data_IF_680396543482
#
_entry.id   IF_680396543482
#
_cell.length_a   1.000
_cell.length_b   1.000
_cell.length_c   1.000
_cell.angle_alpha   90.00
_cell.angle_beta   90.00
_cell.angle_gamma   90.00
#
_symmetry.space_group_name_H-M   'P 1'
#
loop_
_entity.id
_entity.type
_entity.pdbx_description
1 polymer ?
#
# COMPACT_ATOMS: atom_id res chain seq x y z
N UNK A 1 14.07 71.68 15.76
CA UNK A 1 14.09 70.52 17.24
C UNK A 1 13.14 71.05 18.05
N UNK A 2 12.71 69.77 18.05
CA UNK A 2 11.10 69.52 18.54
C UNK A 2 11.35 68.87 19.86
N UNK A 3 10.87 69.19 21.35
CA UNK A 3 10.69 68.58 22.09
C UNK A 3 9.11 68.05 22.24
N UNK A 4 8.31 67.25 23.22
CA UNK A 4 8.96 67.27 24.50
C UNK A 4 8.41 65.81 24.97
N UNK A 5 8.22 65.87 26.32
CA UNK A 5 7.17 64.51 26.94
C UNK A 5 6.74 63.34 27.20
N UNK A 6 7.24 61.94 28.05
CA UNK A 6 6.96 62.00 29.33
C UNK A 6 5.81 61.19 29.70
N UNK A 7 6.03 60.06 30.66
CA UNK A 7 4.92 59.64 31.70
C UNK A 7 5.03 58.54 32.60
N UNK A 8 5.04 58.14 33.57
CA UNK A 8 5.00 57.29 34.30
C UNK A 8 4.75 56.45 34.51
N UNK A 9 5.33 55.18 35.20
CA UNK A 9 5.14 53.94 35.02
C UNK A 9 3.98 53.14 36.14
N UNK A 10 3.16 52.66 36.12
CA UNK A 10 2.14 52.20 37.15
C UNK A 10 1.48 50.74 36.64
N UNK A 11 1.59 50.28 37.71
CA UNK A 11 1.07 49.62 38.48
C UNK A 11 1.05 47.34 37.25
N UNK A 12 1.12 46.80 38.51
CA UNK A 12 0.93 45.11 39.42
C UNK A 12 2.22 43.95 37.61
N UNK A 13 2.45 43.20 38.52
CA UNK A 13 2.87 42.22 37.79
C UNK A 13 1.59 40.69 37.87
N UNK A 14 0.81 40.79 36.91
CA UNK A 14 0.22 39.67 36.69
C UNK A 14 1.17 38.69 35.81
N UNK A 15 1.69 37.85 36.29
CA UNK A 15 1.75 36.58 35.79
C UNK A 15 0.87 35.77 34.72
N UNK A 16 1.19 35.82 33.44
CA UNK A 16 0.90 35.61 32.18
C UNK A 16 1.13 34.25 32.09
N UNK A 17 0.42 33.68 31.59
CA UNK A 17 0.33 31.98 31.25
C UNK A 17 1.45 31.10 30.46
N UNK A 18 1.75 32.57 29.82
CA UNK A 18 3.53 32.19 28.83
C UNK A 18 4.36 32.09 29.57
N UNK A 19 4.62 32.17 30.70
CA UNK A 19 5.65 31.66 31.53
C UNK A 19 5.90 30.21 32.12
N UNK A 20 4.65 29.67 32.03
CA UNK A 20 3.56 28.67 32.46
C UNK A 20 4.39 27.89 31.23
N UNK A 21 3.86 28.02 30.11
CA UNK A 21 4.42 27.54 29.04
C UNK A 21 5.50 27.20 28.30
N UNK A 22 6.86 28.87 28.71
CA UNK A 22 8.00 28.61 28.75
C UNK A 22 8.53 27.57 29.63
N UNK A 23 8.43 27.57 30.62
CA UNK A 23 8.96 26.50 31.72
C UNK A 23 8.63 25.13 31.16
N UNK A 24 7.21 25.05 30.91
CA UNK A 24 7.29 23.82 29.71
C UNK A 24 7.94 23.13 28.99
N UNK A 25 8.30 23.98 27.92
CA UNK A 25 8.87 24.28 26.91
C UNK A 25 10.41 23.74 26.97
N UNK A 26 11.15 24.48 28.37
CA UNK A 26 12.52 24.53 28.96
C UNK A 26 12.36 22.58 29.14
N UNK A 27 11.61 22.47 30.03
CA UNK A 27 11.10 21.47 30.60
C UNK A 27 11.42 19.83 29.98
N UNK A 28 10.27 19.60 28.89
CA UNK A 28 10.14 19.26 27.70
C UNK A 28 11.74 18.98 27.10
N UNK A 29 12.05 20.62 26.42
CA UNK A 29 13.61 20.57 25.78
C UNK A 29 15.05 19.40 27.01
N UNK A 30 15.08 19.95 28.31
CA UNK A 30 15.39 19.04 29.15
C UNK A 30 15.53 17.64 28.94
N UNK A 31 14.63 16.95 29.01
CA UNK A 31 13.97 15.43 29.06
C UNK A 31 14.38 14.82 28.04
N UNK A 32 14.24 15.77 26.96
CA UNK A 32 14.76 15.09 25.32
C UNK A 32 16.23 15.01 25.64
N UNK A 33 16.80 16.07 25.39
CA UNK A 33 18.23 16.02 25.92
C UNK A 33 19.17 14.86 26.93
N UNK A 34 18.01 14.79 27.85
CA UNK A 34 18.46 13.46 28.38
C UNK A 34 18.42 12.15 28.25
N UNK A 35 17.00 12.35 27.18
CA UNK A 35 16.79 10.51 26.86
C UNK A 35 17.86 10.75 25.46
N UNK A 36 18.13 11.76 25.01
CA UNK A 36 19.25 11.97 23.66
C UNK A 36 20.62 11.39 24.30
N UNK A 37 20.86 11.81 25.34
CA UNK A 37 22.46 10.98 26.10
C UNK A 37 22.06 9.96 26.58
N UNK A 38 21.12 9.53 27.03
CA UNK A 38 20.65 8.01 27.10
C UNK A 38 21.05 7.25 26.11
N UNK A 39 20.69 7.45 24.89
CA UNK A 39 20.55 6.84 23.92
C UNK A 39 21.77 6.80 23.36
N UNK A 40 22.41 7.83 23.34
CA UNK A 40 24.13 8.33 22.38
C UNK A 40 24.82 7.18 23.14
N UNK A 41 24.91 6.77 24.60
CA UNK A 41 25.81 6.09 25.06
C UNK A 41 25.89 4.76 25.39
N UNK A 42 25.71 4.00 24.07
CA UNK A 42 25.89 2.86 24.14
C UNK A 42 26.91 2.03 22.79
N UNK A 43 27.81 1.58 23.22
CA UNK A 43 29.28 1.56 22.14
C UNK A 43 29.07 0.05 22.29
N UNK A 44 28.96 -0.34 21.11
CA UNK A 44 28.39 -2.37 21.41
C UNK A 44 29.66 -2.44 21.70
N UNK A 45 29.90 -3.43 22.53
CA UNK A 45 30.92 -4.71 22.97
C UNK A 45 30.29 -5.95 23.45
N UNK A 46 30.80 -7.32 23.47
CA UNK A 46 30.53 -8.34 23.35
C UNK A 46 30.81 -9.59 24.49
N UNK A 47 29.50 -9.97 24.10
CA UNK A 47 29.55 -11.54 24.99
C UNK A 47 29.46 -12.38 26.27
N UNK A 48 29.06 -12.69 26.75
CA UNK A 48 29.19 -14.15 27.82
C UNK A 48 27.89 -14.13 28.53
N UNK A 49 27.52 -15.11 29.08
CA UNK A 49 27.15 -15.88 30.49
C UNK A 49 25.65 -15.34 31.39
N UNK A 50 24.90 -16.38 30.99
CA UNK A 50 23.87 -16.87 32.32
C UNK A 50 23.18 -16.24 33.34
N UNK A 51 21.71 -16.76 33.07
CA UNK A 51 21.08 -17.07 33.88
C UNK A 51 20.71 -16.10 35.38
N UNK A 52 19.57 -15.51 35.45
CA UNK A 52 18.98 -16.15 37.08
C UNK A 52 17.84 -15.16 37.25
N UNK A 53 16.59 -15.33 37.73
CA UNK A 53 15.12 -15.05 38.23
C UNK A 53 15.75 -13.27 39.00
N UNK A 54 14.84 -12.30 38.62
CA UNK A 54 13.75 -12.42 39.88
C UNK A 54 12.59 -11.36 39.57
N UNK A 55 11.11 -11.40 39.44
CA UNK A 55 10.12 -10.55 39.33
C UNK A 55 10.28 -9.58 41.17
N UNK A 56 9.51 -8.54 41.46
CA UNK A 56 8.52 -8.24 41.58
C UNK A 56 7.50 -6.71 41.06
N UNK A 57 6.30 -7.44 40.68
CA UNK A 57 5.43 -6.31 40.44
C UNK A 57 5.39 -5.83 41.58
N UNK A 58 4.95 -4.55 41.69
CA UNK A 58 3.99 -4.23 43.03
C UNK A 58 2.74 -3.39 42.46
N UNK A 59 1.65 -3.54 42.69
CA UNK A 59 0.57 -3.35 42.69
C UNK A 59 -0.02 -2.68 43.59
N UNK A 60 -0.43 -1.00 43.64
CA UNK A 60 -0.97 -0.23 44.98
C UNK A 60 -2.64 -0.80 44.57
N UNK A 61 -3.17 -1.23 45.73
CA UNK A 61 -4.42 -1.08 46.33
C UNK A 61 -5.58 -0.28 45.93
N UNK A 62 -6.50 -0.91 45.98
CA UNK A 62 -7.89 0.53 45.83
C UNK A 62 -8.65 0.99 46.65
N UNK A 63 -8.69 2.60 46.41
CA UNK A 63 -9.48 3.25 47.28
C UNK A 63 -10.66 3.33 47.00
N UNK A 64 -11.53 3.96 47.98
CA UNK A 64 -13.51 3.19 47.89
C UNK A 64 -14.26 4.16 47.39
N UNK A 65 -15.20 3.65 47.06
CA UNK A 65 -16.55 4.06 46.29
C UNK A 65 -17.12 4.86 47.65
N UNK A 66 -17.53 6.52 46.44
CA UNK A 66 -18.55 7.23 47.51
C UNK A 66 -20.21 6.69 47.67
N UNK A 67 -20.31 6.77 48.54
CA UNK A 67 -22.13 6.78 48.59
C UNK A 67 -22.87 7.47 48.42
N UNK A 68 -24.16 7.67 47.98
CA UNK A 68 -24.91 8.46 47.31
C UNK A 68 -25.59 9.12 48.43
N UNK A 69 -26.00 10.65 48.36
CA UNK A 69 -26.33 11.20 49.44
C UNK A 69 -27.92 11.72 48.95
N UNK A 70 -28.66 11.47 50.38
CA UNK A 70 -30.14 11.80 50.56
C UNK A 70 -30.26 13.01 49.96
N UNK A 71 -31.30 13.06 49.42
CA UNK A 71 -31.96 14.49 49.25
C UNK A 71 -33.61 13.97 49.81
N UNK A 72 -34.23 14.85 50.10
CA UNK A 72 -35.62 14.87 50.95
C UNK A 72 -36.52 15.03 50.01
N UNK A 73 -38.05 14.71 50.10
CA UNK A 73 -38.83 14.82 48.96
C UNK A 73 -40.03 16.19 49.69
N UNK A 74 -40.44 17.04 48.69
CA UNK A 74 -41.47 17.88 49.05
C UNK A 74 -42.06 17.45 48.22
N UNK A 75 -43.65 17.71 48.62
CA UNK A 75 -45.03 17.45 47.97
C UNK A 75 -45.25 18.34 46.75
N UNK A 76 -46.52 18.24 45.84
CA UNK A 76 -47.73 19.03 45.50
C UNK A 76 -47.48 20.10 44.69
N UNK A 77 -48.38 20.13 43.66
CA UNK A 77 -49.62 21.29 43.24
C UNK A 77 -49.80 20.60 41.37
N UNK A 78 -50.99 20.89 41.69
CA UNK A 78 -51.74 20.57 40.25
C UNK A 78 -51.65 21.54 39.11
N UNK A 79 -51.80 21.06 37.76
CA UNK A 79 -51.77 21.93 36.29
C UNK A 79 -52.42 22.60 36.69
N UNK A 80 -52.72 23.67 35.38
CA UNK A 80 -53.70 23.23 34.35
C UNK A 80 -53.03 23.97 33.11
N UNK A 81 -53.33 23.05 31.77
CA UNK A 81 -53.36 23.08 30.80
C UNK A 81 -53.54 24.44 29.80
N UNK A 82 -52.87 24.82 28.95
CA UNK A 82 -53.24 25.28 27.75
C UNK A 82 -52.37 25.77 26.30
N UNK A 83 -52.74 24.78 25.12
CA UNK A 83 -52.32 24.72 23.80
C UNK A 83 -51.99 25.86 23.11
N UNK A 84 -50.74 25.66 22.88
CA UNK A 84 -51.13 26.58 20.74
C UNK A 84 -48.81 26.75 20.16
N UNK A 85 -48.67 25.78 19.67
CA UNK A 85 -47.98 26.11 18.04
C UNK A 85 -46.77 26.23 18.32
N UNK A 86 -45.36 25.70 17.60
CA UNK A 86 -44.34 26.54 17.06
C UNK A 86 -43.70 25.07 16.61
N UNK A 87 -43.19 24.05 15.38
CA UNK A 87 -42.82 22.85 15.09
C UNK A 87 -41.16 23.69 15.09
N UNK A 88 -40.83 23.67 16.20
CA UNK A 88 -39.44 23.77 16.46
C UNK A 88 -38.14 22.64 16.48
N UNK A 89 -37.89 22.63 15.35
CA UNK A 89 -36.81 21.07 15.70
C UNK A 89 -36.06 21.49 16.29
N UNK A 90 -36.05 20.71 17.16
CA UNK A 90 -35.22 20.28 18.60
C UNK A 90 -33.72 20.55 18.20
N UNK A 91 -33.26 22.10 18.18
CA UNK A 91 -31.44 21.83 18.44
C UNK A 91 -31.16 20.95 19.05
N UNK A 92 -30.43 19.57 18.66
CA UNK A 92 -30.08 18.41 19.46
C UNK A 92 -29.57 19.03 20.66
N UNK A 93 -30.06 18.19 21.93
CA UNK A 93 -29.61 18.27 22.90
C UNK A 93 -27.84 18.10 23.22
N UNK A 94 -26.73 19.23 23.68
CA UNK A 94 -26.00 18.95 23.94
C UNK A 94 -25.66 17.57 24.49
N UNK A 95 -26.39 16.94 25.20
CA UNK A 95 -26.03 15.53 25.64
C UNK A 95 -26.00 14.59 24.08
N UNK A 96 -27.17 14.60 23.51
CA UNK A 96 -27.04 14.15 21.94
C UNK A 96 -25.97 14.57 20.92
N UNK A 97 -25.63 15.45 21.22
CA UNK A 97 -24.41 15.97 20.46
C UNK A 97 -22.94 15.42 20.70
N UNK A 98 -22.91 15.22 22.34
CA UNK A 98 -21.42 14.56 23.00
C UNK A 98 -21.52 13.19 22.96
N UNK A 99 -22.93 12.63 23.23
CA UNK A 99 -23.32 11.03 22.63
C UNK A 99 -23.00 10.83 21.45
N UNK A 100 -23.37 11.92 20.11
CA UNK A 100 -22.91 11.44 19.12
C UNK A 100 -21.54 11.54 18.38
N UNK A 101 -20.90 12.55 18.90
CA UNK A 101 -19.29 12.34 19.21
C UNK A 101 -18.83 11.79 19.95
N UNK A 102 -19.16 11.24 20.80
CA UNK A 102 -18.80 9.60 21.84
C UNK A 102 -18.75 8.62 20.60
N UNK A 103 -19.88 7.87 20.11
CA UNK A 103 -20.51 7.36 18.89
C UNK A 103 -19.36 7.41 18.25
N UNK A 104 -19.05 9.10 17.33
CA UNK A 104 -18.28 8.70 16.75
C UNK A 104 -16.49 8.65 16.62
N UNK A 105 -16.02 8.98 17.50
CA UNK A 105 -14.85 8.63 18.81
C UNK A 105 -14.34 7.28 18.79
N UNK A 106 -15.49 6.27 19.55
CA UNK A 106 -15.47 5.44 19.80
C UNK A 106 -15.62 4.63 18.78
N UNK A 107 -16.65 4.79 17.20
CA UNK A 107 -16.57 4.11 16.07
C UNK A 107 -15.03 4.57 15.33
N UNK A 108 -14.44 5.29 15.52
CA UNK A 108 -12.47 5.25 14.70
C UNK A 108 -11.79 4.57 15.53
N UNK A 109 -11.64 4.65 16.92
CA UNK A 109 -10.99 3.93 18.12
C UNK A 109 -11.96 2.24 17.85
N UNK A 110 -12.69 2.01 17.56
CA UNK A 110 -12.84 0.67 17.13
C UNK A 110 -12.49 0.24 15.54
N UNK A 111 -12.64 1.03 14.60
CA UNK A 111 -11.58 0.89 13.51
C UNK A 111 -10.17 0.57 13.31
N UNK A 112 -9.85 1.08 14.41
CA UNK A 112 -8.46 1.30 13.85
C UNK A 112 -7.74 -0.14 14.31
N UNK A 113 -8.43 -1.31 15.14
CA UNK A 113 -7.65 -2.43 15.02
C UNK A 113 -7.67 -3.63 13.94
N UNK A 114 -9.30 -3.51 13.47
CA UNK A 114 -9.65 -4.22 11.96
C UNK A 114 -8.90 -3.39 11.28
N UNK A 115 -8.52 -2.46 10.85
CA UNK A 115 -7.26 -1.88 9.75
C UNK A 115 -6.16 -2.13 10.29
N UNK A 116 -5.47 -2.62 11.24
CA UNK A 116 -4.27 -2.81 11.98
C UNK A 116 -4.01 -4.61 11.33
N UNK A 117 -5.53 -5.54 11.92
CA UNK A 117 -5.39 -6.56 11.28
C UNK A 117 -5.46 -7.20 10.09
N UNK A 118 -6.44 -6.49 8.76
CA UNK A 118 -6.23 -6.43 7.91
C UNK A 118 -4.65 -6.20 7.36
N UNK A 119 -4.35 -4.91 7.54
CA UNK A 119 -2.89 -4.88 6.60
C UNK A 119 -1.53 -5.81 7.19
N UNK A 120 -1.67 -5.58 8.37
CA UNK A 120 -1.36 -7.26 8.48
C UNK A 120 -0.95 -8.29 7.94
N UNK A 121 -2.23 -8.71 7.97
CA UNK A 121 -2.77 -10.10 6.59
C UNK A 121 -2.42 -9.46 5.38
N UNK A 122 -2.71 -8.92 4.60
CA UNK A 122 -2.09 -8.35 3.23
C UNK A 122 -0.55 -8.40 3.10
N UNK A 123 0.39 -7.75 4.42
CA UNK A 123 1.48 -7.84 4.51
C UNK A 123 2.23 -9.53 4.26
N UNK A 124 1.91 -10.30 5.87
CA UNK A 124 1.65 -11.38 5.33
C UNK A 124 1.80 -12.25 4.26
N UNK A 125 0.96 -11.61 3.59
CA UNK A 125 0.75 -12.24 2.13
C UNK A 125 1.31 -11.84 1.11
N UNK A 126 1.80 -11.03 1.15
CA UNK A 126 3.04 -10.49 0.67
C UNK A 126 4.43 -10.86 0.65
N UNK A 127 4.59 -10.72 1.62
CA UNK A 127 5.74 -11.63 2.40
C UNK A 127 5.80 -13.31 1.91
N UNK A 128 4.67 -14.23 1.71
CA UNK A 128 4.32 -15.30 1.16
C UNK A 128 4.72 -15.92 -0.14
N UNK A 129 4.18 -14.67 -0.71
CA UNK A 129 4.26 -14.35 -2.22
C UNK A 129 5.74 -14.20 -2.97
N UNK A 130 6.40 -12.92 -2.35
CA UNK A 130 8.14 -12.60 -2.21
C UNK A 130 9.07 -13.83 -1.55
N UNK A 131 8.47 -14.56 -0.94
CA UNK A 131 9.06 -15.80 -0.95
C UNK A 131 9.69 -16.83 -1.26
N UNK A 132 8.08 -16.98 -1.82
CA UNK A 132 7.77 -17.96 -3.06
C UNK A 132 8.36 -17.68 -4.42
N UNK A 133 8.28 -16.32 -4.65
CA UNK A 133 8.82 -16.09 -6.17
C UNK A 133 10.62 -16.33 -6.44
N UNK A 134 11.05 -15.94 -5.38
CA UNK A 134 12.40 -15.37 -5.13
C UNK A 134 12.88 -17.35 -5.26
N UNK A 135 11.97 -18.27 -4.25
CA UNK A 135 12.61 -19.50 -4.00
C UNK A 135 12.71 -20.15 -5.90
N UNK A 136 11.17 -19.60 -6.54
CA UNK A 136 11.03 -20.32 -7.62
C UNK A 136 11.90 -19.16 -8.97
N UNK A 137 12.40 -18.08 -9.13
CA UNK A 137 13.03 -17.62 -10.18
C UNK A 137 14.66 -18.53 -9.85
N UNK A 138 14.91 -18.69 -8.72
CA UNK A 138 16.43 -19.50 -8.52
C UNK A 138 16.41 -20.74 -8.89
N UNK A 139 15.04 -21.07 -8.77
CA UNK A 139 15.00 -22.45 -9.37
C UNK A 139 14.51 -22.53 -10.87
N UNK A 140 14.22 -22.17 -11.39
CA UNK A 140 13.34 -21.41 -12.85
C UNK A 140 14.77 -21.19 -13.96
N UNK A 141 15.28 -19.95 -13.22
CA UNK A 141 16.78 -20.22 -14.05
C UNK A 141 17.84 -21.17 -13.96
N UNK A 142 17.80 -22.19 -13.15
CA UNK A 142 18.97 -23.01 -12.67
C UNK A 142 18.06 -24.36 -14.21
N UNK A 143 16.46 -24.32 -13.99
CA UNK A 143 16.33 -25.24 -15.06
C UNK A 143 16.20 -24.95 -16.50
N UNK A 144 16.46 -23.26 -16.83
CA UNK A 144 15.94 -22.31 -17.96
C UNK A 144 14.83 -23.38 -18.93
N UNK A 145 13.84 -23.87 -18.24
CA UNK A 145 12.89 -24.29 -19.54
C UNK A 145 12.36 -23.79 -20.15
N UNK A 146 11.63 -24.70 -21.63
CA UNK A 146 11.44 -24.32 -22.71
C UNK A 146 9.86 -23.95 -22.82
N UNK A 147 9.38 -22.79 -22.76
CA UNK A 147 8.16 -22.51 -22.46
C UNK A 147 7.49 -22.64 -23.79
N UNK A 148 6.41 -24.27 -23.83
CA UNK A 148 5.61 -24.09 -25.19
C UNK A 148 4.56 -23.26 -25.62
N UNK A 149 4.17 -22.19 -24.45
CA UNK A 149 2.79 -21.00 -25.09
C UNK A 149 3.27 -20.54 -25.97
N UNK A 150 2.41 -20.19 -26.70
CA UNK A 150 2.32 -19.16 -28.52
C UNK A 150 2.11 -18.25 -27.93
N UNK A 151 2.40 -17.18 -28.41
CA UNK A 151 2.40 -15.32 -27.96
C UNK A 151 1.97 -14.96 -29.54
N UNK A 152 1.31 -15.30 -30.10
CA UNK A 152 0.64 -14.56 -31.27
C UNK A 152 0.46 -12.50 -31.29
N UNK A 153 1.32 -12.01 -32.26
CA UNK A 153 1.75 -10.76 -31.99
C UNK A 153 0.41 -10.38 -33.16
N UNK A 154 0.85 -10.93 -34.41
CA UNK A 154 -0.37 -10.68 -35.28
C UNK A 154 -0.57 -11.19 -36.13
N UNK A 155 -1.61 -11.51 -36.92
CA UNK A 155 -2.02 -12.64 -37.89
C UNK A 155 -0.80 -13.75 -38.68
N UNK A 156 0.65 -12.87 -38.82
CA UNK A 156 1.08 -13.54 -39.59
C UNK A 156 2.97 -13.61 -38.47
N UNK A 157 2.96 -13.22 -37.48
CA UNK A 157 3.63 -12.86 -36.34
C UNK A 157 3.73 -13.71 -35.11
N UNK A 158 3.89 -14.50 -35.00
CA UNK A 158 4.03 -15.55 -33.42
C UNK A 158 5.32 -15.78 -32.90
N UNK A 159 5.48 -15.47 -31.61
CA UNK A 159 6.41 -15.66 -30.96
C UNK A 159 6.09 -17.53 -30.59
N UNK A 160 7.07 -18.31 -30.70
CA UNK A 160 7.15 -19.64 -30.43
C UNK A 160 8.33 -20.58 -29.45
N UNK A 161 8.25 -21.30 -28.82
CA UNK A 161 9.63 -21.92 -28.42
C UNK A 161 10.29 -21.07 -27.70
N UNK A 162 9.49 -20.58 -26.69
CA UNK A 162 10.31 -19.50 -25.54
C UNK A 162 11.16 -20.02 -24.84
N UNK A 163 12.00 -19.31 -24.80
CA UNK A 163 13.20 -19.88 -23.64
C UNK A 163 13.07 -19.10 -22.21
N UNK A 164 13.27 -19.52 -20.97
CA UNK A 164 13.29 -18.75 -19.96
C UNK A 164 14.46 -18.32 -19.60
N UNK A 165 14.97 -17.01 -19.45
CA UNK A 165 16.32 -16.18 -19.47
C UNK A 165 15.97 -15.48 -18.38
N UNK A 166 16.72 -15.76 -17.23
CA UNK A 166 16.86 -14.88 -15.78
C UNK A 166 15.41 -14.28 -15.08
N UNK A 167 14.95 -14.69 -14.28
CA UNK A 167 13.60 -14.83 -13.81
C UNK A 167 14.10 -13.25 -11.65
N UNK A 168 13.92 -12.54 -12.17
CA UNK A 168 14.37 -12.09 -10.00
C UNK A 168 12.49 -11.38 -10.17
N UNK A 169 12.43 -11.40 -8.40
CA UNK A 169 11.45 -11.05 -7.57
C UNK A 169 12.29 -9.66 -7.22
N UNK A 170 11.69 -8.94 -7.30
CA UNK A 170 11.72 -7.51 -6.45
C UNK A 170 10.71 -6.98 -5.25
N UNK A 171 10.96 -6.29 -4.23
CA UNK A 171 9.89 -5.82 -3.35
C UNK A 171 10.44 -4.28 -2.87
N UNK A 172 9.32 -4.06 -2.65
CA UNK A 172 9.23 -2.63 -2.08
C UNK A 172 8.75 -2.06 -0.89
N UNK A 173 9.69 -1.35 -0.21
CA UNK A 173 8.96 -0.94 1.43
C UNK A 173 8.62 0.53 0.88
N UNK A 174 7.55 0.32 2.10
CA UNK A 174 6.80 1.76 2.35
C UNK A 174 6.52 2.04 3.47
N UNK A 175 6.90 3.48 4.21
CA UNK A 175 6.33 3.75 5.52
C UNK A 175 4.87 4.27 5.31
N UNK A 176 4.12 3.76 5.47
CA UNK A 176 2.63 4.16 5.87
C UNK A 176 2.30 4.20 7.85
N UNK A 177 2.35 5.39 8.35
CA UNK A 177 2.03 5.54 9.66
C UNK A 177 2.66 4.56 10.81
N UNK A 178 4.39 5.20 10.43
CA UNK A 178 4.82 4.76 11.43
C UNK A 178 5.79 3.26 11.35
N UNK A 179 4.99 2.60 11.02
CA UNK A 179 5.42 0.95 10.13
C UNK A 179 5.89 0.58 9.07
N UNK A 180 6.92 -0.31 9.03
CA UNK A 180 7.79 -0.05 7.47
C UNK A 180 7.17 -1.44 6.71
N UNK A 181 5.98 -1.37 6.01
CA UNK A 181 4.98 -2.08 4.89
C UNK A 181 5.24 -2.47 3.61
N UNK A 182 5.21 -3.72 3.42
CA UNK A 182 5.43 -4.21 1.76
C UNK A 182 4.16 -2.96 1.12
N UNK A 183 5.12 -2.47 0.19
CA UNK A 183 4.01 -1.58 -1.11
C UNK A 183 3.64 -2.55 -2.03
N UNK A 184 4.44 -3.39 -2.96
CA UNK A 184 4.70 -3.81 -3.70
C UNK A 184 5.63 -5.01 -3.96
N UNK A 185 5.18 -6.19 -4.34
CA UNK A 185 6.16 -7.45 -5.13
C UNK A 185 5.91 -7.52 -6.43
N UNK A 186 7.32 -7.21 -7.20
CA UNK A 186 7.01 -7.21 -8.20
C UNK A 186 7.86 -8.41 -8.94
N UNK A 187 7.49 -9.46 -9.59
CA UNK A 187 8.31 -10.52 -10.41
C UNK A 187 8.43 -10.19 -11.72
N UNK A 188 9.38 -10.01 -12.69
CA UNK A 188 9.40 -10.43 -14.32
C UNK A 188 10.47 -11.27 -14.37
N UNK A 189 10.01 -12.02 -15.62
CA UNK A 189 11.12 -12.73 -16.53
C UNK A 189 11.31 -12.12 -17.73
N UNK A 190 12.47 -12.62 -18.21
CA UNK A 190 12.59 -12.64 -19.63
C UNK A 190 12.41 -14.02 -20.88
N UNK A 191 11.55 -13.40 -21.43
CA UNK A 191 11.59 -14.73 -22.69
C UNK A 191 12.24 -14.50 -24.14
N UNK A 192 12.97 -16.01 -23.80
CA UNK A 192 13.62 -15.43 -25.69
C UNK A 192 13.54 -16.07 -26.56
N UNK A 193 12.87 -15.68 -27.80
CA UNK A 193 12.53 -16.80 -28.69
C UNK A 193 13.92 -17.15 -29.79
N UNK A 194 14.04 -18.38 -30.06
CA UNK A 194 15.22 -19.22 -30.84
C UNK A 194 15.21 -18.06 -32.21
N UNK A 195 14.90 -17.60 -32.88
CA UNK A 195 14.37 -16.49 -34.11
C UNK A 195 13.67 -15.52 -33.49
N UNK A 196 14.18 -13.69 -34.17
CA UNK A 196 14.02 -12.84 -34.36
C UNK A 196 12.11 -13.07 -35.21
N UNK A 197 11.18 -12.07 -34.48
CA UNK A 197 9.90 -12.28 -35.40
C UNK A 197 9.64 -10.80 -36.16
N UNK A 198 10.01 -11.79 -37.63
CA UNK A 198 9.62 -10.73 -38.95
C UNK A 198 7.43 -9.61 -38.46
N UNK A 199 7.27 -8.90 -38.81
CA UNK A 199 6.21 -8.10 -38.41
C UNK A 199 6.14 -7.38 -40.24
N UNK A 200 5.10 -7.35 -40.31
CA UNK A 200 4.29 -6.94 -41.48
C UNK A 200 3.16 -6.30 -41.21
N UNK A 201 3.92 -4.85 -41.16
CA UNK A 201 2.37 -3.44 -41.52
C UNK A 201 2.65 -2.33 -42.39
N UNK A 202 1.77 -2.09 -42.45
CA UNK A 202 1.30 -0.41 -43.44
C UNK A 202 2.02 0.63 -42.97
N UNK A 203 2.49 1.57 -43.77
CA UNK A 203 3.19 2.40 -43.13
C UNK A 203 2.27 3.48 -42.85
N UNK A 204 1.21 3.35 -42.89
CA UNK A 204 0.47 4.33 -42.05
C UNK A 204 -0.01 3.68 -40.62
N UNK A 205 0.30 2.89 -40.35
CA UNK A 205 0.07 1.85 -39.14
C UNK A 205 1.62 1.72 -38.29
N UNK A 206 2.55 2.71 -38.59
CA UNK A 206 4.23 2.79 -38.15
C UNK A 206 3.79 3.51 -36.15
N UNK A 207 2.78 4.42 -36.25
CA UNK A 207 2.77 5.06 -35.04
C UNK A 207 2.24 3.93 -33.90
N UNK A 208 1.36 3.42 -34.81
CA UNK A 208 0.46 2.38 -33.80
C UNK A 208 1.20 1.12 -33.59
N UNK A 209 1.84 1.15 -34.33
CA UNK A 209 2.86 -0.48 -34.28
C UNK A 209 3.88 0.54 -32.82
N UNK A 210 4.63 1.54 -32.99
CA UNK A 210 5.20 1.88 -31.77
C UNK A 210 5.08 1.83 -30.43
N UNK A 211 3.53 2.52 -30.30
CA UNK A 211 2.44 2.83 -29.52
C UNK A 211 2.29 1.11 -28.74
N UNK A 212 2.09 -0.01 -30.08
CA UNK A 212 1.80 -1.19 -28.91
C UNK A 212 3.17 -1.67 -28.69
N UNK A 213 3.99 -1.88 -29.52
CA UNK A 213 5.42 -2.34 -28.66
C UNK A 213 6.12 -2.07 -27.86
N UNK A 214 5.92 -0.61 -27.52
CA UNK A 214 5.89 0.33 -26.24
C UNK A 214 4.96 -0.12 -24.87
N UNK A 215 3.26 -0.50 -25.53
CA UNK A 215 2.76 -1.15 -23.95
C UNK A 215 3.33 -2.66 -23.82
N UNK A 216 3.60 -3.51 -25.37
CA UNK A 216 4.49 -4.88 -24.37
C UNK A 216 5.92 -4.96 -24.02
N UNK A 217 6.37 -3.92 -24.27
CA UNK A 217 7.92 -3.53 -23.80
C UNK A 217 8.69 -4.25 -25.04
N UNK A 218 8.35 -4.47 -26.51
CA UNK A 218 8.84 -5.09 -27.44
C UNK A 218 10.41 -3.90 -27.87
N UNK A 219 11.28 -4.40 -28.08
CA UNK A 219 11.95 -3.90 -29.06
C UNK A 219 11.90 -3.97 -29.96
N UNK A 220 12.27 -3.44 -31.57
CA UNK A 220 12.76 -3.63 -32.45
C UNK A 220 14.48 -3.82 -33.00
N UNK A 221 14.64 -4.83 -33.78
CA UNK A 221 15.78 -4.54 -33.93
C UNK A 221 16.57 -3.72 -35.29
N UNK A 222 15.35 -3.52 -36.09
CA UNK A 222 15.96 -2.38 -37.45
C UNK A 222 15.05 -1.38 -36.83
N UNK A 223 15.83 -0.41 -36.97
CA UNK A 223 15.50 0.80 -36.70
C UNK A 223 13.96 1.16 -37.78
N UNK A 224 12.94 1.62 -37.42
CA UNK A 224 11.68 1.99 -38.20
C UNK A 224 12.11 3.39 -38.83
N UNK A 225 11.89 2.83 -40.45
CA UNK A 225 11.98 4.14 -41.28
C UNK A 225 11.04 5.21 -40.76
N UNK A 226 11.88 6.29 -40.36
CA UNK A 226 10.95 7.78 -40.56
C UNK A 226 10.62 8.61 -41.48
N UNK A 227 11.24 8.09 -42.28
CA UNK A 227 10.53 8.74 -43.97
C UNK A 227 10.25 7.63 -44.79
N UNK A 228 8.88 8.15 -45.46
CA UNK A 228 8.29 7.39 -46.76
C UNK A 228 9.37 6.81 -47.33
N UNK A 229 9.59 6.03 -48.23
CA UNK A 229 9.99 5.76 -49.23
C UNK A 229 9.16 5.95 -50.61
N UNK A 230 9.02 6.18 -51.72
CA UNK A 230 7.94 7.09 -52.75
C UNK A 230 7.18 6.06 -53.13
N UNK A 231 7.56 4.61 -52.77
CA UNK A 231 6.82 3.39 -52.88
C UNK A 231 6.35 2.20 -52.24
N UNK A 232 6.70 2.33 -50.49
CA UNK A 232 6.65 1.62 -49.52
C UNK A 232 5.31 1.30 -48.67
N UNK A 233 4.60 1.04 -49.22
CA UNK A 233 2.91 0.29 -48.99
C UNK A 233 2.98 -0.27 -47.66
N UNK A 234 4.18 -1.33 -47.46
CA UNK A 234 4.21 -2.29 -46.27
C UNK A 234 5.81 -1.88 -46.02
N UNK A 235 5.88 -2.10 -44.06
CA UNK A 235 6.89 -1.96 -43.70
C UNK A 235 7.21 -3.38 -42.95
N UNK A 236 8.89 -3.76 -43.15
CA UNK A 236 8.89 -5.39 -42.64
C UNK A 236 9.73 -4.29 -41.25
N UNK A 237 9.58 -5.16 -40.39
CA UNK A 237 9.96 -4.81 -39.19
C UNK A 237 10.24 -5.91 -38.29
N UNK A 238 11.60 -6.02 -38.33
CA UNK A 238 12.36 -7.15 -36.90
C UNK A 238 12.65 -6.98 -35.52
N UNK A 239 11.25 -7.65 -35.05
CA UNK A 239 11.43 -7.48 -33.21
C UNK A 239 12.62 -8.27 -33.08
N UNK A 240 12.84 -8.04 -31.86
CA UNK A 240 13.83 -8.52 -30.68
C UNK A 240 13.19 -10.13 -30.31
N UNK A 241 13.63 -10.51 -30.38
CA UNK A 241 13.54 -11.82 -29.75
C UNK A 241 12.50 -12.18 -28.65
N UNK A 242 13.48 -11.26 -27.64
CA UNK A 242 13.38 -11.33 -26.07
C UNK A 242 12.29 -10.36 -25.95
N UNK A 243 11.57 -10.72 -24.69
CA UNK A 243 10.34 -9.82 -24.19
C UNK A 243 10.15 -9.93 -22.68
N UNK A 244 9.70 -8.89 -22.10
CA UNK A 244 9.95 -9.14 -20.63
C UNK A 244 8.09 -9.73 -20.16
N UNK A 245 7.79 -10.25 -19.39
CA UNK A 245 7.06 -10.72 -18.43
C UNK A 245 6.92 -10.26 -17.35
N UNK A 246 5.93 -9.59 -16.72
CA UNK A 246 5.85 -9.18 -15.64
C UNK A 246 4.70 -8.83 -14.78
N UNK A 247 5.02 -9.35 -13.34
CA UNK A 247 3.74 -9.65 -12.31
C UNK A 247 3.98 -8.91 -11.01
N UNK A 248 3.24 -7.34 -11.02
CA UNK A 248 3.41 -6.49 -9.67
C UNK A 248 2.03 -7.09 -8.86
N UNK A 249 2.23 -7.23 -7.63
CA UNK A 249 1.35 -7.49 -6.50
C UNK A 249 1.14 -6.14 -5.58
N UNK A 250 0.88 -5.45 -5.81
CA UNK A 250 0.53 -3.88 -4.83
C UNK A 250 -0.62 -4.00 -3.98
N UNK A 251 -0.34 -3.78 -2.78
CA UNK A 251 -0.86 -3.88 -1.80
C UNK A 251 -2.01 -2.44 -1.99
N UNK A 252 -3.23 -2.63 -1.58
CA UNK A 252 -4.21 -1.30 -1.59
C UNK A 252 -4.73 -1.56 -0.08
N UNK A 253 -3.78 -1.45 0.78
CA UNK A 253 -4.64 -0.77 2.02
C UNK A 253 -5.80 -0.11 2.53
N UNK A 254 -5.80 1.27 1.78
CA UNK A 254 -7.50 1.42 1.64
C UNK A 254 -8.40 0.87 1.34
N UNK A 255 -8.72 0.02 0.46
CA UNK A 255 -9.34 -0.63 0.04
C UNK A 255 -9.38 -2.35 1.02
N UNK A 256 -8.41 -2.47 1.51
CA UNK A 256 -7.79 -3.79 2.00
C UNK A 256 -7.77 -5.22 0.88
N UNK A 257 -7.62 -4.76 -0.33
CA UNK A 257 -6.82 -5.95 -1.66
C UNK A 257 -5.64 -5.65 -2.16
N UNK A 258 -5.01 -6.74 -2.52
CA UNK A 258 -4.10 -7.00 -3.48
C UNK A 258 -4.30 -6.71 -4.65
N UNK A 259 -4.12 -5.80 -5.41
CA UNK A 259 -4.12 -5.29 -7.09
C UNK A 259 -2.65 -5.97 -7.56
N UNK A 260 -2.97 -6.74 -8.61
CA UNK A 260 -2.34 -7.98 -9.54
C UNK A 260 -2.28 -7.06 -10.80
N UNK A 261 -1.06 -6.58 -11.75
CA UNK A 261 -0.89 -6.21 -12.49
C UNK A 261 0.43 -7.07 -13.08
N UNK A 262 -0.43 -7.78 -14.24
CA UNK A 262 0.35 -8.52 -15.10
C UNK A 262 0.57 -8.15 -16.22
N UNK A 263 1.68 -7.79 -16.59
CA UNK A 263 2.00 -8.00 -18.75
C UNK A 263 3.04 -9.05 -19.13
N UNK A 264 2.14 -9.44 -20.36
CA UNK A 264 2.60 -10.43 -21.01
C UNK A 264 2.44 -11.62 -20.59
N UNK A 265 1.41 -12.00 -19.58
CA UNK A 265 1.42 -13.18 -18.71
C UNK A 265 0.62 -14.52 -19.68
N UNK A 266 -0.05 -14.47 -20.23
CA UNK A 266 -0.62 -15.42 -21.41
C UNK A 266 -0.67 -14.78 -22.59
N UNK A 267 -1.01 -13.52 -22.90
CA UNK A 267 -0.95 -12.83 -24.44
C UNK A 267 -0.07 -11.40 -24.37
N UNK A 268 -0.12 -11.14 -25.62
CA UNK A 268 0.03 -9.62 -24.89
C UNK A 268 -0.79 -8.51 -24.49
N UNK A 269 0.13 -7.70 -23.27
CA UNK A 269 -1.20 -6.67 -23.21
C UNK A 269 -1.20 -6.69 -21.56
N UNK A 270 -1.40 -5.87 -20.96
CA UNK A 270 -1.45 -5.81 -19.60
C UNK A 270 -3.01 -6.31 -19.28
N UNK A 271 -2.98 -7.01 -18.39
CA UNK A 271 -4.46 -7.44 -17.11
C UNK A 271 -4.07 -7.20 -15.77
N UNK A 272 -5.34 -6.50 -15.05
CA UNK A 272 -4.92 -6.64 -13.73
C UNK A 272 -6.05 -7.77 -13.38
N UNK A 273 -5.91 -7.98 -12.25
CA UNK A 273 -6.63 -9.02 -10.86
C UNK A 273 -6.78 -8.62 -9.65
N UNK A 274 -7.68 -8.55 -8.91
CA UNK A 274 -7.92 -8.21 -7.76
C UNK A 274 -8.08 -9.74 -6.87
N UNK A 275 -7.20 -9.54 -6.34
CA UNK A 275 -6.56 -10.61 -5.29
C UNK A 275 -6.66 -10.41 -3.36
N UNK A 276 -8.18 -11.26 -2.98
CA UNK A 276 -8.00 -11.29 -1.53
C UNK A 276 -7.21 -11.65 -0.42
N UNK A 277 -6.44 -10.87 0.46
CA UNK A 277 -5.55 -11.30 1.40
C UNK A 277 -5.24 -12.98 1.76
N UNK A 278 -6.58 -13.37 2.07
CA UNK A 278 -7.00 -14.49 2.55
C UNK A 278 -7.06 -15.85 1.50
N UNK A 279 -7.06 -14.99 0.02
CA UNK A 279 -7.06 -16.00 -1.09
C UNK A 279 -5.73 -16.46 -1.31
N UNK A 280 -4.60 -15.73 -0.64
CA UNK A 280 -3.18 -15.92 -0.79
C UNK A 280 -2.96 -17.46 0.20
N UNK A 281 -2.60 -18.39 -0.93
CA UNK A 281 -2.50 -19.74 -0.34
C UNK A 281 -1.17 -20.66 -0.77
N UNK A 282 -0.62 -21.46 -0.36
CA UNK A 282 0.63 -22.12 -0.96
C UNK A 282 0.21 -22.31 -2.15
N UNK A 283 -0.86 -23.20 -2.44
CA UNK A 283 -1.40 -23.99 -3.18
C UNK A 283 -1.80 -23.41 -4.54
N UNK A 284 -2.39 -22.00 -4.34
CA UNK A 284 -2.83 -20.81 -5.65
C UNK A 284 -1.26 -20.17 -5.79
N UNK A 285 -0.04 -20.46 -4.60
CA UNK A 285 1.23 -20.11 -5.58
C UNK A 285 2.01 -21.41 -6.62
N UNK A 286 1.86 -22.34 -5.97
CA UNK A 286 2.19 -23.52 -6.35
C UNK A 286 1.22 -23.68 -7.97
N UNK A 287 0.17 -23.30 -7.98
CA UNK A 287 -0.91 -23.19 -9.46
C UNK A 287 -0.33 -22.17 -10.34
N UNK A 288 0.02 -21.00 -9.77
CA UNK A 288 0.40 -19.66 -10.49
C UNK A 288 2.13 -20.18 -11.10
N UNK A 289 2.40 -20.57 -10.23
CA UNK A 289 3.71 -21.43 -10.78
C UNK A 289 4.37 -22.27 -12.19
N UNK A 290 2.96 -23.53 -11.70
CA UNK A 290 2.10 -24.17 -13.28
C UNK A 290 2.25 -23.45 -13.85
N UNK A 291 1.82 -22.70 -13.90
CA UNK A 291 0.91 -21.63 -15.15
C UNK A 291 2.01 -20.87 -16.12
N UNK A 292 3.09 -20.34 -15.25
CA UNK A 292 4.02 -19.39 -15.87
C UNK A 292 5.12 -20.71 -16.45
N UNK A 293 5.26 -22.13 -15.83
CA UNK A 293 5.94 -22.85 -16.60
C UNK A 293 5.38 -23.35 -17.72
N UNK A 294 4.05 -23.29 -17.95
CA UNK A 294 3.03 -23.98 -19.00
C UNK A 294 2.77 -25.19 -18.24
N UNK A 295 2.63 -25.78 -17.32
CA UNK A 295 2.27 -26.77 -17.35
C UNK A 295 0.66 -27.19 -16.62
N UNK A 296 0.17 -25.69 -16.89
CA UNK A 296 -0.50 -25.83 -16.62
C UNK A 296 -1.36 -24.69 -17.39
N UNK A 297 -2.66 -24.75 -17.94
CA UNK A 297 -3.26 -23.68 -18.77
C UNK A 297 -4.14 -22.84 -18.55
N UNK A 298 -4.65 -22.90 -17.54
CA UNK A 298 -5.57 -22.42 -16.33
C UNK A 298 -5.08 -21.26 -15.49
N UNK A 299 -5.38 -19.78 -15.36
CA UNK A 299 -5.10 -19.00 -14.63
C UNK A 299 -5.89 -19.29 -13.04
N UNK A 300 -5.46 -19.47 -11.91
CA UNK A 300 -5.99 -19.58 -10.71
C UNK A 300 -7.52 -18.76 -11.13
N UNK A 301 -8.72 -19.81 -10.40
CA UNK A 301 -10.27 -18.98 -10.04
C UNK A 301 -9.69 -17.64 -9.15
N UNK A 302 -8.78 -17.65 -8.02
CA UNK A 302 -8.83 -16.77 -7.46
C UNK A 302 -7.96 -15.32 -7.74
N UNK A 303 -7.62 -15.27 -8.54
CA UNK A 303 -7.68 -13.75 -9.26
C UNK A 303 -9.30 -13.82 -10.29
N UNK A 304 -9.65 -12.70 -9.75
CA UNK A 304 -10.53 -11.99 -10.40
C UNK A 304 -10.28 -10.63 -11.11
N UNK A 305 -10.85 -10.90 -12.24
CA UNK A 305 -9.99 -10.10 -13.25
C UNK A 305 -10.84 -8.34 -12.89
N UNK A 306 -9.51 -7.56 -12.79
CA UNK A 306 -10.74 -6.22 -13.06
C UNK A 306 -9.97 -5.65 -14.51
N UNK A 307 -11.27 -4.75 -14.95
CA UNK A 307 -11.01 -4.24 -15.85
C UNK A 307 -10.79 -2.94 -15.87
N UNK A 308 -9.52 -2.60 -15.61
CA UNK A 308 -8.96 -1.15 -15.84
C UNK A 308 -9.63 -0.94 -17.00
N UNK A 309 -10.54 0.60 -17.23
CA UNK A 309 -10.91 1.88 -18.11
C UNK A 309 -9.71 1.90 -18.44
N UNK A 310 -9.20 1.18 -20.03
CA UNK A 310 -7.75 2.08 -20.86
C UNK A 310 -7.77 3.29 -21.10
N UNK A 311 -6.90 4.30 -20.19
CA UNK A 311 -6.96 5.13 -20.61
C UNK A 311 -5.55 5.31 -21.71
N UNK A 312 -6.36 5.50 -22.71
CA UNK A 312 -5.84 5.59 -24.27
C UNK A 312 -5.49 6.97 -23.54
#
# INVERSE_FOLDING_TARGET
MKKPVGSKPSIIPGGTLDDGLQSLLADINATVQDLERKIGGKKPSKAIDSVTSDAPSKQPEPAPEPQPAVIPQEAGTDVPDIDLSVPQEPEPSLLEELESELAQRCSDVSAQPDWVSRANRIHAALEMIFKFFNAFSQQANKLSPEIKRHYPFDSQSTYSRLRWHGAFADYRRETIHENARLAHVAFRVRLIAPEPVPVFRRWNQIDSLQQELGVFNLRPQTELPRTPKAQQERIEVLLAPDFMVQIKFQANYQAGRIEVLCSNLGEFGATAFALEADQVSPKFLDDLGRFLLCRSNTLPPALRLILYPSSI
#
